data_IF_333834484345
#
_entry.id   IF_333834484345
#
_cell.length_a   1.000
_cell.length_b   1.000
_cell.length_c   1.000
_cell.angle_alpha   90.00
_cell.angle_beta   90.00
_cell.angle_gamma   90.00
#
_symmetry.space_group_name_H-M   'P 1'
#
loop_
_entity.id
_entity.type
_entity.pdbx_description
1 polymer ?
#
# COMPACT_ATOMS: atom_id res chain seq x y z
N UNK A 1 17.41 18.21 -11.66
CA UNK A 1 17.48 17.30 -12.57
C UNK A 1 15.44 18.62 -13.05
N UNK A 2 15.11 18.07 -14.23
CA UNK A 2 14.17 18.69 -14.49
C UNK A 2 12.78 18.00 -14.73
N UNK A 3 11.76 18.49 -14.25
CA UNK A 3 10.65 17.26 -14.39
C UNK A 3 10.09 16.66 -15.69
N UNK A 4 10.64 17.51 -16.99
CA UNK A 4 10.56 16.98 -17.70
C UNK A 4 10.99 15.88 -18.38
N UNK A 5 11.86 15.30 -17.71
CA UNK A 5 12.80 13.71 -18.28
C UNK A 5 11.80 12.77 -17.27
N UNK A 6 10.49 13.10 -16.49
CA UNK A 6 10.05 11.58 -15.47
C UNK A 6 8.49 11.37 -16.77
N UNK A 7 7.90 10.17 -16.40
CA UNK A 7 7.02 9.90 -17.69
C UNK A 7 6.12 11.00 -16.99
N UNK A 8 4.94 10.70 -17.61
CA UNK A 8 3.63 11.29 -17.40
C UNK A 8 2.72 10.56 -16.06
N UNK A 9 3.12 8.98 -16.26
CA UNK A 9 2.60 8.46 -15.43
C UNK A 9 3.42 8.34 -13.89
N UNK A 10 4.23 8.81 -13.95
CA UNK A 10 4.72 8.97 -12.81
C UNK A 10 4.85 10.27 -11.60
N UNK A 11 3.73 10.84 -12.07
CA UNK A 11 3.26 12.07 -11.68
C UNK A 11 2.16 12.02 -10.95
N UNK A 12 1.67 10.75 -11.16
CA UNK A 12 0.25 10.54 -10.60
C UNK A 12 0.17 10.50 -9.47
N UNK A 13 -0.30 11.38 -8.33
CA UNK A 13 -0.42 11.66 -7.00
C UNK A 13 -2.04 11.91 -7.69
N UNK A 14 -2.88 10.19 -7.68
CA UNK A 14 -4.17 9.80 -7.28
C UNK A 14 -4.89 10.52 -5.83
N UNK A 15 -4.24 11.18 -5.20
CA UNK A 15 -5.12 12.13 -4.28
C UNK A 15 -5.20 13.40 -4.30
N UNK A 16 -6.09 14.03 -4.52
CA UNK A 16 -6.15 15.87 -4.57
C UNK A 16 -5.12 16.33 -5.81
N UNK A 17 -4.56 15.80 -6.62
CA UNK A 17 -4.28 16.29 -8.08
C UNK A 17 -4.11 18.12 -7.99
N UNK A 18 -5.60 18.11 -8.18
CA UNK A 18 -5.75 19.53 -8.68
C UNK A 18 -4.96 20.97 -7.59
N UNK A 19 -4.60 20.07 -6.31
CA UNK A 19 -4.15 20.75 -5.16
C UNK A 19 -2.21 21.56 -5.17
N UNK A 20 -2.21 20.55 -6.20
CA UNK A 20 -0.98 21.06 -7.35
C UNK A 20 -0.22 22.36 -7.96
N UNK A 21 0.19 22.53 -7.55
CA UNK A 21 0.76 24.01 -8.39
C UNK A 21 1.64 23.64 -9.61
N UNK A 22 1.64 22.42 -10.60
CA UNK A 22 2.30 22.30 -11.56
C UNK A 22 3.28 22.85 -12.41
N UNK A 23 2.78 24.74 -12.47
CA UNK A 23 3.49 25.44 -13.29
C UNK A 23 4.94 26.04 -12.32
N UNK A 24 4.55 25.84 -10.99
CA UNK A 24 5.55 26.20 -9.65
C UNK A 24 6.33 25.10 -9.32
N UNK A 25 6.03 23.84 -9.56
CA UNK A 25 6.85 22.79 -9.80
C UNK A 25 7.85 22.64 -10.60
N UNK A 26 7.59 23.08 -11.91
CA UNK A 26 8.36 23.04 -13.51
C UNK A 26 9.43 23.99 -13.14
N UNK A 27 8.98 25.16 -12.40
CA UNK A 27 10.17 26.65 -12.26
C UNK A 27 10.55 26.28 -11.26
N UNK A 28 10.19 25.55 -10.04
CA UNK A 28 11.34 25.21 -9.16
C UNK A 28 13.22 24.85 -9.10
N UNK A 29 13.55 24.10 -9.98
CA UNK A 29 14.68 23.96 -10.52
C UNK A 29 15.66 25.07 -11.31
N UNK A 30 14.87 26.22 -11.84
CA UNK A 30 15.65 27.18 -12.26
C UNK A 30 15.83 28.31 -11.39
N UNK A 31 14.60 28.48 -10.02
CA UNK A 31 14.98 29.24 -8.79
C UNK A 31 15.82 28.86 -7.84
N UNK A 32 15.71 27.95 -7.25
CA UNK A 32 15.78 26.65 -6.31
C UNK A 32 17.36 27.49 -6.05
N UNK A 33 18.48 27.81 -6.88
CA UNK A 33 19.75 28.17 -6.82
C UNK A 33 19.96 29.59 -7.09
N UNK A 34 19.38 30.18 -6.80
CA UNK A 34 18.81 32.24 -7.08
C UNK A 34 19.48 32.44 -5.43
N UNK A 35 20.32 33.31 -4.93
CA UNK A 35 20.43 34.23 -4.11
C UNK A 35 19.28 34.42 -3.42
N UNK A 36 18.32 35.44 -4.27
CA UNK A 36 17.70 36.30 -3.96
C UNK A 36 16.46 35.76 -3.54
N UNK A 37 16.08 34.42 -4.29
CA UNK A 37 15.14 33.92 -3.90
C UNK A 37 14.89 33.09 -2.80
N UNK A 38 13.79 32.71 -2.21
CA UNK A 38 13.52 32.25 -1.04
C UNK A 38 12.48 31.31 -1.53
N UNK A 39 12.33 29.70 -1.68
CA UNK A 39 11.40 29.17 -2.34
C UNK A 39 10.49 28.36 -0.51
N UNK A 40 9.31 28.73 -0.43
CA UNK A 40 8.70 28.30 0.25
C UNK A 40 9.03 26.85 0.51
N UNK A 41 9.53 26.51 1.92
CA UNK A 41 9.90 24.65 2.32
C UNK A 41 8.71 23.85 2.23
N UNK A 42 7.63 24.28 1.96
CA UNK A 42 6.20 23.05 1.71
C UNK A 42 6.68 22.52 0.17
N UNK A 43 6.97 23.76 -0.50
CA UNK A 43 6.96 23.54 -2.09
C UNK A 43 7.87 23.04 -2.64
N UNK A 44 9.48 23.04 -1.69
CA UNK A 44 10.92 22.59 -2.06
C UNK A 44 10.24 20.72 -1.27
N UNK A 45 9.52 20.72 -0.52
CA UNK A 45 9.10 19.37 0.08
C UNK A 45 8.28 18.61 -0.85
N UNK A 46 7.41 19.25 -1.61
CA UNK A 46 6.25 18.77 -2.58
C UNK A 46 7.29 18.75 -3.80
N UNK A 47 7.96 19.58 -4.04
CA UNK A 47 8.55 19.06 -5.47
C UNK A 47 9.89 18.14 -4.99
N UNK A 48 10.38 17.61 -4.50
CA UNK A 48 11.65 16.55 -4.31
C UNK A 48 10.49 15.12 -3.81
N UNK A 49 9.28 15.24 -3.23
CA UNK A 49 8.66 14.57 -2.99
C UNK A 49 7.86 13.94 -4.34
N UNK A 50 7.48 14.26 -5.36
CA UNK A 50 7.28 14.37 -6.35
C UNK A 50 8.53 13.82 -7.78
N UNK A 51 9.59 14.34 -7.19
CA UNK A 51 11.23 13.57 -8.00
C UNK A 51 10.96 12.68 -7.55
N UNK A 52 11.11 12.27 -6.15
CA UNK A 52 10.97 10.71 -5.63
C UNK A 52 10.05 9.63 -5.80
N UNK A 53 8.45 10.10 -6.08
CA UNK A 53 8.07 9.08 -6.53
C UNK A 53 8.19 8.67 -7.84
N UNK A 54 8.51 9.99 -8.97
CA UNK A 54 8.98 10.17 -10.16
C UNK A 54 10.10 8.90 -10.55
N UNK A 55 10.87 8.90 -9.25
CA UNK A 55 12.27 8.30 -9.86
C UNK A 55 12.39 6.70 -9.59
N UNK A 56 10.98 6.29 -9.29
CA UNK A 56 10.68 4.83 -8.73
C UNK A 56 10.51 4.01 -10.53
N UNK A 57 10.30 5.13 -11.22
CA UNK A 57 9.62 4.84 -12.67
C UNK A 57 10.53 4.62 -13.56
N UNK A 58 11.37 5.65 -13.33
CA UNK A 58 12.87 5.84 -14.36
C UNK A 58 13.55 4.25 -14.20
N UNK A 59 13.88 3.92 -15.47
CA UNK A 59 15.02 2.39 -16.10
C UNK A 59 15.98 3.02 -15.62
N UNK A 60 17.21 1.84 -14.50
CA UNK A 60 18.62 1.90 -13.99
C UNK A 60 19.08 2.75 -15.10
N UNK A 61 18.79 1.82 -16.22
CA UNK A 61 19.56 2.48 -17.82
C UNK A 61 19.67 3.89 -17.95
N UNK A 62 18.77 5.21 -17.56
CA UNK A 62 18.58 6.16 -17.89
C UNK A 62 19.39 6.93 -16.56
N UNK A 63 19.55 6.45 -15.41
CA UNK A 63 20.17 7.28 -14.56
C UNK A 63 21.71 6.90 -14.96
N UNK A 64 21.96 7.98 -14.55
CA UNK A 64 23.92 8.40 -14.76
C UNK A 64 24.58 7.44 -13.75
N UNK A 65 25.58 6.88 -14.35
CA UNK A 65 25.65 5.82 -13.43
C UNK A 65 26.76 6.84 -11.79
N UNK A 66 26.30 5.61 -10.85
CA UNK A 66 26.66 6.13 -9.18
C UNK A 66 25.75 6.86 -8.75
N UNK A 67 25.09 7.38 -9.32
CA UNK A 67 23.89 8.20 -7.86
C UNK A 67 22.48 7.96 -7.34
N UNK A 68 22.31 7.19 -6.36
CA UNK A 68 20.99 6.75 -6.36
C UNK A 68 20.21 8.00 -5.90
N UNK A 69 19.62 8.19 -6.85
CA UNK A 69 19.07 9.74 -7.13
C UNK A 69 17.72 9.23 -6.40
N UNK A 70 16.90 8.46 -6.06
CA UNK A 70 15.81 7.93 -5.16
C UNK A 70 16.30 8.45 -3.66
N UNK A 71 17.38 8.25 -3.23
CA UNK A 71 17.81 8.19 -1.73
C UNK A 71 18.12 9.52 -1.56
N UNK A 72 18.97 10.52 -2.80
CA UNK A 72 18.77 11.78 -2.81
C UNK A 72 17.93 12.29 -2.78
N UNK A 73 16.97 12.02 -2.92
CA UNK A 73 15.44 12.66 -3.47
C UNK A 73 14.92 12.51 -2.18
N UNK A 74 15.06 11.75 -1.45
CA UNK A 74 14.36 11.72 0.27
C UNK A 74 15.28 12.22 0.46
N UNK A 75 16.42 12.17 0.97
CA UNK A 75 17.51 13.45 1.53
C UNK A 75 17.01 14.59 1.80
N UNK A 76 16.50 15.30 0.36
CA UNK A 76 16.47 16.36 0.61
C UNK A 76 14.95 16.65 0.69
N UNK A 77 13.89 15.83 1.11
CA UNK A 77 12.52 15.85 1.48
C UNK A 77 13.13 16.56 3.37
N UNK A 78 13.72 15.11 3.34
CA UNK A 78 14.02 15.09 5.08
C UNK A 78 14.82 16.72 5.38
N UNK A 79 15.15 17.03 4.61
CA UNK A 79 16.53 18.37 5.24
C UNK A 79 15.37 19.89 4.94
N UNK A 80 14.06 19.73 4.54
CA UNK A 80 13.33 20.85 4.17
C UNK A 80 12.35 20.82 5.59
N UNK A 81 12.10 19.71 6.13
CA UNK A 81 11.25 19.26 7.25
C UNK A 81 11.05 19.92 8.26
N UNK A 82 12.26 20.51 8.67
CA UNK A 82 12.92 21.51 9.93
C UNK A 82 12.10 23.05 9.62
N UNK A 83 12.54 23.81 8.60
CA UNK A 83 11.87 24.72 8.44
C UNK A 83 9.86 25.07 8.04
N UNK A 84 10.01 23.84 7.49
CA UNK A 84 8.51 23.10 6.93
C UNK A 84 7.90 23.40 8.12
N UNK A 85 7.78 22.41 9.10
CA UNK A 85 7.28 22.22 10.40
C UNK A 85 6.81 23.69 11.39
N UNK A 86 8.11 24.59 11.22
CA UNK A 86 7.63 25.50 11.85
C UNK A 86 7.03 26.72 11.54
N UNK A 87 6.66 26.26 9.79
CA UNK A 87 5.46 27.11 9.31
C UNK A 87 4.24 26.34 8.88
N UNK A 88 4.37 25.37 8.95
CA UNK A 88 3.15 24.51 8.39
C UNK A 88 1.67 25.07 8.68
N UNK A 89 0.68 25.18 8.12
CA UNK A 89 -0.48 25.97 8.83
C UNK A 89 -1.30 25.26 8.04
N UNK A 90 -1.39 23.52 7.93
CA UNK A 90 -2.46 22.78 7.23
C UNK A 90 -3.42 23.37 5.87
N UNK A 91 -2.58 23.86 4.95
CA UNK A 91 -2.95 23.92 3.57
C UNK A 91 -3.18 23.44 2.58
N UNK A 92 -3.72 23.20 1.50
CA UNK A 92 -4.00 22.46 0.49
C UNK A 92 -2.23 21.86 0.16
N UNK A 93 -1.52 22.66 -0.03
CA UNK A 93 -0.31 22.40 -0.19
C UNK A 93 0.44 21.18 0.94
N UNK A 94 -0.14 21.82 2.19
CA UNK A 94 0.49 21.08 3.27
C UNK A 94 -0.27 19.84 2.84
N UNK A 95 -1.20 19.37 3.08
CA UNK A 95 -2.53 18.25 3.18
C UNK A 95 -1.30 17.58 1.75
N UNK A 96 -1.10 17.74 0.87
CA UNK A 96 -0.52 16.79 -0.98
C UNK A 96 0.55 16.56 0.02
N UNK A 97 1.60 17.59 0.54
CA UNK A 97 3.01 17.28 0.81
C UNK A 97 3.10 16.32 1.82
N UNK A 98 2.26 16.22 2.91
CA UNK A 98 1.87 15.20 3.65
C UNK A 98 1.92 14.54 3.38
N UNK A 99 0.55 13.80 2.59
CA UNK A 99 0.68 12.37 1.84
C UNK A 99 1.49 11.87 0.89
N UNK A 100 2.34 12.84 0.50
CA UNK A 100 3.55 11.95 -1.05
C UNK A 100 4.41 12.11 0.18
N UNK A 101 5.02 12.72 1.06
CA UNK A 101 6.14 12.40 2.59
C UNK A 101 5.77 11.03 3.54
N UNK A 102 4.50 10.93 3.65
CA UNK A 102 3.81 9.22 4.01
C UNK A 102 4.06 8.53 3.04
N UNK A 103 4.32 8.26 1.56
CA UNK A 103 4.09 7.39 0.89
C UNK A 103 5.57 7.20 0.79
N UNK A 104 6.34 8.42 0.72
CA UNK A 104 7.76 7.91 0.88
C UNK A 104 8.32 7.23 1.75
N UNK A 105 8.03 8.14 2.87
CA UNK A 105 8.63 6.88 4.25
C UNK A 105 7.86 5.79 4.63
N UNK A 106 6.66 5.55 4.00
CA UNK A 106 6.54 3.90 4.09
C UNK A 106 7.33 3.34 3.27
N UNK A 107 7.66 3.72 1.57
CA UNK A 107 8.34 2.74 0.82
C UNK A 107 9.75 2.64 1.15
N UNK A 108 10.14 3.76 2.38
CA UNK A 108 11.67 3.74 2.85
C UNK A 108 11.77 2.68 4.32
N UNK A 109 10.53 2.23 4.79
CA UNK A 109 10.32 1.54 5.76
C UNK A 109 10.27 2.07 7.07
N UNK A 110 10.28 3.42 7.10
CA UNK A 110 10.73 4.57 7.97
C UNK A 110 8.85 4.77 8.44
N UNK A 111 8.39 4.02 9.44
CA UNK A 111 6.73 3.72 9.20
C UNK A 111 6.20 4.49 10.43
N UNK A 112 7.38 5.08 11.60
CA UNK A 112 7.25 6.03 12.68
C UNK A 112 6.52 7.03 12.32
N UNK A 113 7.83 7.54 10.96
CA UNK A 113 7.77 8.48 10.45
C UNK A 113 6.31 8.71 9.56
N UNK A 114 6.19 7.79 8.68
CA UNK A 114 5.22 7.47 7.61
C UNK A 114 3.93 8.16 8.63
N UNK A 115 3.57 7.45 9.74
CA UNK A 115 2.78 7.71 10.74
C UNK A 115 2.69 8.81 11.10
N UNK A 116 3.83 9.50 11.45
CA UNK A 116 3.30 11.08 12.00
C UNK A 116 3.35 11.92 10.84
N UNK A 117 3.91 11.91 9.71
CA UNK A 117 2.56 12.27 8.02
C UNK A 117 1.43 12.29 7.91
N UNK A 118 1.25 10.85 8.71
CA UNK A 118 -0.67 10.99 8.38
C UNK A 118 -0.94 11.63 9.28
N UNK A 119 -0.56 11.33 10.57
CA UNK A 119 -1.31 12.44 11.55
C UNK A 119 -1.43 14.05 11.27
N UNK A 120 -0.60 14.64 10.30
CA UNK A 120 -0.47 15.57 9.54
C UNK A 120 -1.51 15.98 8.33
N UNK A 121 -1.50 14.80 7.68
CA UNK A 121 -2.87 14.53 6.82
C UNK A 121 -4.14 14.78 7.53
N UNK A 122 -4.42 14.08 8.34
CA UNK A 122 -5.41 14.24 9.45
C UNK A 122 -5.92 15.41 9.86
N UNK A 123 -5.00 16.04 10.16
CA UNK A 123 -4.71 17.68 10.97
C UNK A 123 -5.28 18.26 9.58
N UNK A 124 -5.01 18.26 8.05
CA UNK A 124 -4.73 19.14 7.31
C UNK A 124 -6.40 19.38 7.44
N UNK A 125 -6.69 17.81 7.08
CA UNK A 125 -7.97 17.56 6.19
C UNK A 125 -9.32 18.37 7.23
N UNK A 126 -9.14 18.15 8.02
CA UNK A 126 -9.92 19.13 9.72
C UNK A 126 -10.07 20.55 9.40
N UNK A 127 -8.59 21.00 8.99
CA UNK A 127 -8.37 22.14 8.97
C UNK A 127 -9.15 22.71 7.70
N UNK A 128 -8.79 22.18 6.46
CA UNK A 128 -9.68 22.29 5.28
C UNK A 128 -11.21 22.04 5.38
N UNK A 129 -12.03 21.63 6.52
CA UNK A 129 -13.13 21.17 6.26
C UNK A 129 -13.38 20.02 5.51
N UNK A 130 -12.33 19.19 4.81
CA UNK A 130 -12.78 18.45 4.06
C UNK A 130 -13.47 17.08 4.45
N UNK A 131 -13.59 16.98 5.99
CA UNK A 131 -14.67 16.48 6.71
C UNK A 131 -16.17 16.02 6.40
N UNK A 132 -16.81 17.54 6.41
CA UNK A 132 -17.96 18.00 6.43
C UNK A 132 -18.43 18.40 4.82
N UNK A 133 -17.75 17.97 3.80
CA UNK A 133 -17.88 18.49 2.25
C UNK A 133 -19.34 18.12 2.28
N UNK A 134 -20.19 17.34 2.43
CA UNK A 134 -21.59 17.19 2.28
C UNK A 134 -21.98 18.07 3.34
N UNK A 135 -21.86 18.68 4.44
CA UNK A 135 -22.86 18.66 5.69
C UNK A 135 -23.73 19.74 5.22
N UNK A 136 -23.37 20.74 4.17
CA UNK A 136 -24.91 21.80 3.43
C UNK A 136 -25.41 21.01 2.28
N UNK A 137 -25.56 20.62 1.91
CA UNK A 137 -26.25 20.01 0.16
C UNK A 137 -27.70 20.28 1.08
N UNK A 138 -28.35 21.47 0.82
CA UNK A 138 -29.60 21.48 1.02
C UNK A 138 -30.99 20.43 -0.05
N UNK A 139 -31.34 19.77 0.62
CA UNK A 139 -32.41 18.63 0.25
C UNK A 139 -33.40 19.65 -0.69
N UNK A 140 -33.23 20.93 -1.16
CA UNK A 140 -34.27 21.29 -1.92
C UNK A 140 -33.27 21.94 -3.23
N UNK A 141 -33.98 21.80 -4.26
CA UNK A 141 -33.14 22.47 -5.63
C UNK A 141 -32.02 21.48 -5.86
N UNK A 142 -31.99 20.80 -6.98
CA UNK A 142 -30.83 20.61 -7.91
C UNK A 142 -30.36 21.95 -8.60
N UNK A 143 -29.63 22.72 -8.22
CA UNK A 143 -28.58 23.08 -8.84
C UNK A 143 -27.44 22.55 -9.48
N UNK A 144 -27.34 21.87 -10.70
CA UNK A 144 -26.65 21.44 -11.23
C UNK A 144 -25.04 21.89 -11.28
N UNK A 145 -24.99 23.39 -10.65
CA UNK A 145 -23.83 23.90 -10.87
C UNK A 145 -23.00 23.68 -9.51
N UNK A 146 -23.58 23.29 -8.45
CA UNK A 146 -22.87 23.06 -7.21
C UNK A 146 -22.38 21.47 -7.46
N UNK A 147 -22.33 20.71 -8.07
CA UNK A 147 -21.32 20.03 -8.76
C UNK A 147 -20.31 20.52 -9.24
N UNK A 148 -19.51 21.72 -7.69
CA UNK A 148 -18.21 21.99 -8.50
C UNK A 148 -17.46 21.13 -8.68
N UNK A 149 -16.51 21.85 -9.82
CA UNK A 149 -15.65 21.17 -10.58
C UNK A 149 -14.63 20.36 -9.65
N UNK A 150 -14.28 18.87 -9.58
CA UNK A 150 -13.51 18.55 -8.79
C UNK A 150 -13.85 18.23 -6.96
N UNK A 151 -15.79 18.56 -7.04
CA UNK A 151 -15.88 17.90 -5.46
C UNK A 151 -15.50 16.18 -5.31
N UNK A 152 -16.05 15.79 -6.84
CA UNK A 152 -15.76 14.03 -6.45
C UNK A 152 -14.29 13.60 -6.61
N UNK A 153 -13.70 14.28 -7.08
CA UNK A 153 -12.29 13.84 -6.87
C UNK A 153 -11.79 13.92 -5.24
N UNK A 154 -12.47 15.13 -4.76
CA UNK A 154 -12.23 15.08 -3.09
C UNK A 154 -12.37 14.41 -2.65
N UNK A 155 -13.81 13.42 -2.78
CA UNK A 155 -14.54 12.51 -2.51
C UNK A 155 -13.80 11.84 -2.32
N UNK A 156 -13.27 11.13 -3.77
CA UNK A 156 -12.02 10.41 -4.08
C UNK A 156 -10.73 10.09 -3.08
N UNK A 157 -10.31 11.33 -3.02
CA UNK A 157 -9.16 11.57 -2.58
C UNK A 157 -9.53 11.11 -0.58
N UNK A 158 -10.78 11.75 -0.27
CA UNK A 158 -11.15 10.87 1.16
C UNK A 158 -11.21 9.60 1.40
N UNK A 159 -12.08 9.16 0.53
CA UNK A 159 -12.35 8.17 0.75
C UNK A 159 -10.83 6.65 0.81
N UNK A 160 -10.08 7.17 -0.22
CA UNK A 160 -8.89 7.17 -0.28
C UNK A 160 -7.86 6.71 1.14
N UNK A 161 -7.95 8.54 1.96
CA UNK A 161 -7.57 8.54 3.02
C UNK A 161 -8.22 7.78 4.42
N UNK A 162 -9.43 6.86 3.96
CA UNK A 162 -10.27 6.43 4.68
C UNK A 162 -9.32 4.72 4.56
N UNK A 163 -9.04 4.51 3.61
CA UNK A 163 -8.61 3.11 3.30
C UNK A 163 -6.95 2.98 4.07
N UNK A 164 -6.35 4.08 3.69
CA UNK A 164 -4.93 4.27 4.49
C UNK A 164 -4.80 3.86 5.83
N UNK A 165 -6.03 5.06 6.45
CA UNK A 165 -6.25 4.56 8.02
C UNK A 165 -6.43 3.18 8.51
N UNK A 166 -7.53 2.46 7.47
CA UNK A 166 -7.22 1.01 7.86
C UNK A 166 -6.58 0.45 7.58
N UNK A 167 -5.61 0.71 6.58
CA UNK A 167 -4.19 -0.32 6.23
C UNK A 167 -2.91 -0.15 7.49
N UNK A 168 -3.09 1.30 7.71
CA UNK A 168 -1.86 1.17 9.13
C UNK A 168 -2.95 0.50 10.06
N UNK A 169 -3.75 0.69 10.59
CA UNK A 169 -4.28 0.00 11.72
C UNK A 169 -3.77 -1.68 11.64
N UNK A 170 -4.50 -2.27 10.50
CA UNK A 170 -4.54 -3.46 10.04
C UNK A 170 -2.95 -4.11 9.79
N UNK A 171 -1.95 -3.61 8.95
CA UNK A 171 -0.68 -3.85 8.71
C UNK A 171 0.14 -3.18 9.98
N UNK A 172 0.10 -2.04 10.40
CA UNK A 172 1.42 -1.30 11.47
C UNK A 172 0.42 -1.66 13.05
N UNK A 173 -0.07 -2.06 12.89
CA UNK A 173 -0.75 -2.10 14.83
C UNK A 173 -1.10 -0.78 15.05
N UNK A 174 -1.40 0.86 14.26
CA UNK A 174 -1.39 2.21 14.33
C UNK A 174 -3.21 1.67 14.98
N UNK A 175 -3.59 3.45 16.04
CA UNK A 175 -4.95 3.40 16.03
C UNK A 175 -5.42 4.53 15.19
N UNK A 176 -6.73 4.17 15.27
CA UNK A 176 -7.96 4.70 14.13
C UNK A 176 -8.04 6.52 14.33
N UNK A 177 -7.44 7.01 13.18
CA UNK A 177 -7.77 8.50 13.37
C UNK A 177 -8.67 9.16 12.83
N UNK A 178 -8.92 8.49 11.75
CA UNK A 178 -10.05 9.16 10.59
C UNK A 178 -11.11 8.11 10.87
N UNK A 179 -10.99 7.15 10.90
CA UNK A 179 -12.29 5.72 11.10
C UNK A 179 -12.98 6.22 12.60
N UNK A 180 -11.95 6.51 13.84
CA UNK A 180 -12.24 6.50 15.07
C UNK A 180 -13.79 7.04 15.15
N UNK A 181 -13.97 8.52 14.74
CA UNK A 181 -15.20 8.89 14.41
C UNK A 181 -15.97 9.13 12.93
N UNK A 182 -15.94 7.92 12.43
CA UNK A 182 -16.67 8.08 11.24
C UNK A 182 -17.76 8.31 10.76
N UNK A 183 -18.77 8.26 11.99
CA UNK A 183 -19.83 8.90 12.14
C UNK A 183 -20.33 10.33 12.36
N UNK A 184 -19.12 11.21 12.35
CA UNK A 184 -19.31 12.43 12.84
C UNK A 184 -18.76 12.95 11.23
N UNK A 185 -18.16 12.21 10.25
CA UNK A 185 -17.86 12.95 9.05
C UNK A 185 -18.72 12.99 7.85
N UNK A 186 -19.38 13.98 7.34
CA UNK A 186 -20.24 14.13 6.36
C UNK A 186 -19.55 14.17 4.58
N UNK A 187 -19.09 13.01 4.39
CA UNK A 187 -18.77 12.75 3.32
C UNK A 187 -19.07 11.71 2.26
N UNK A 188 -20.02 11.96 1.20
CA UNK A 188 -21.00 11.23 0.72
C UNK A 188 -19.81 10.28 -0.43
N UNK A 189 -20.62 8.90 -0.67
CA UNK A 189 -19.36 8.42 -2.02
C UNK A 189 -19.62 9.25 -3.03
N UNK A 190 -18.34 9.80 -4.15
CA UNK A 190 -17.99 10.38 -5.06
C UNK A 190 -19.13 9.56 -6.02
N UNK A 191 -19.80 11.08 -6.80
CA UNK A 191 -20.19 10.00 -8.14
C UNK A 191 -19.86 9.32 -9.26
N UNK A 192 -20.01 8.48 -9.98
CA UNK A 192 -19.06 7.77 -11.22
C UNK A 192 -19.82 8.51 -12.42
N UNK A 193 -19.57 9.96 -12.43
CA UNK A 193 -19.51 10.78 -13.45
C UNK A 193 -18.09 10.14 -15.13
N UNK A 194 -17.72 8.69 -14.85
CA UNK A 194 -17.05 8.24 -15.56
C UNK A 194 -17.78 8.69 -17.18
N UNK A 195 -17.64 9.41 -18.20
CA UNK A 195 -17.14 9.51 -19.44
C UNK A 195 -16.83 8.50 -20.44
N UNK A 196 -17.50 7.65 -20.40
CA UNK A 196 -17.18 6.49 -21.19
C UNK A 196 -16.18 6.15 -22.17
N UNK A 197 -15.81 7.18 -23.27
CA UNK A 197 -15.03 7.32 -24.42
C UNK A 197 -13.52 6.95 -24.19
N UNK A 198 -13.12 7.50 -23.08
CA UNK A 198 -11.36 7.58 -22.97
C UNK A 198 -11.15 6.60 -22.16
N UNK A 199 -10.58 5.62 -23.01
CA UNK A 199 -9.79 4.34 -22.15
C UNK A 199 -8.57 4.67 -21.13
N UNK A 200 -8.32 6.02 -20.80
CA UNK A 200 -7.59 6.01 -19.60
C UNK A 200 -7.91 6.46 -18.59
N UNK A 201 -9.59 6.18 -18.28
CA UNK A 201 -10.25 6.39 -17.10
C UNK A 201 -10.89 5.07 -16.59
N UNK A 202 -10.96 4.07 -17.40
CA UNK A 202 -10.86 2.55 -17.14
C UNK A 202 -10.63 2.24 -15.63
N UNK A 203 -9.08 2.07 -15.65
CA UNK A 203 -7.97 1.87 -14.71
C UNK A 203 -8.13 2.31 -13.77
N UNK A 204 -8.62 3.70 -13.29
CA UNK A 204 -8.59 4.33 -12.07
C UNK A 204 -10.19 4.37 -11.89
N UNK A 205 -11.15 4.12 -12.57
CA UNK A 205 -12.19 4.19 -12.02
C UNK A 205 -12.51 2.73 -11.16
N UNK A 206 -12.07 1.71 -11.94
CA UNK A 206 -12.18 0.30 -11.47
C UNK A 206 -11.44 0.31 -10.07
N UNK A 207 -10.37 0.51 -10.46
CA UNK A 207 -9.83 1.16 -8.47
C UNK A 207 -10.20 1.60 -7.76
N UNK A 208 -11.10 2.59 -8.08
CA UNK A 208 -11.32 3.73 -7.14
C UNK A 208 -12.71 2.33 -6.48
N UNK A 209 -13.24 1.85 -7.42
CA UNK A 209 -14.60 0.88 -7.00
C UNK A 209 -14.22 0.16 -6.47
N UNK A 210 -12.96 -1.06 -6.87
CA UNK A 210 -12.81 -2.19 -5.44
C UNK A 210 -11.98 -1.42 -4.22
N UNK A 211 -11.32 -0.72 -4.13
CA UNK A 211 -10.79 0.39 -2.82
C UNK A 211 -12.21 1.19 -1.89
N UNK A 212 -13.00 1.37 -2.78
CA UNK A 212 -14.29 1.53 -1.82
C UNK A 212 -14.52 0.25 -1.32
N UNK A 213 -15.26 -0.65 -1.84
CA UNK A 213 -15.98 -1.86 -1.43
C UNK A 213 -15.16 -2.69 -0.28
N UNK A 214 -13.50 -2.47 -0.77
CA UNK A 214 -12.54 -3.15 0.16
C UNK A 214 -12.80 -2.15 1.52
N UNK A 215 -12.85 -0.84 1.61
CA UNK A 215 -12.98 -0.05 2.65
C UNK A 215 -14.14 -0.16 3.42
N UNK A 216 -14.99 -0.57 2.89
CA UNK A 216 -16.15 -1.27 3.58
C UNK A 216 -16.12 -2.04 4.07
N UNK A 217 -16.15 -3.58 3.43
CA UNK A 217 -15.33 -4.70 3.82
C UNK A 217 -14.69 -4.87 5.09
N UNK A 218 -13.22 -3.66 5.13
CA UNK A 218 -11.96 -3.46 6.21
C UNK A 218 -13.22 -2.87 7.26
N UNK A 219 -13.88 -1.79 7.26
CA UNK A 219 -14.24 -1.31 8.57
C UNK A 219 -15.64 -2.51 9.01
N UNK A 220 -15.95 -3.44 8.44
CA UNK A 220 -16.96 -4.65 8.55
C UNK A 220 -16.41 -5.18 9.43
N UNK A 221 -15.01 -5.86 9.23
CA UNK A 221 -13.63 -6.28 9.82
C UNK A 221 -13.32 -5.85 11.22
N UNK A 222 -13.64 -4.60 11.13
CA UNK A 222 -12.79 -4.13 12.57
C UNK A 222 -14.30 -3.86 13.67
N UNK A 223 -15.03 -3.69 12.70
CA UNK A 223 -16.59 -3.75 13.83
C UNK A 223 -16.69 -4.83 14.65
N UNK A 224 -17.01 -5.79 13.47
CA UNK A 224 -16.33 -7.26 14.11
C UNK A 224 -15.29 -7.43 15.98
N UNK A 225 -14.51 -6.88 15.05
CA UNK A 225 -13.71 -7.11 16.10
C UNK A 225 -14.05 -6.15 17.76
N UNK A 226 -14.48 -5.49 17.27
CA UNK A 226 -15.16 -4.08 18.51
C UNK A 226 -15.81 -4.77 19.41
N UNK A 227 -16.84 -5.87 18.33
CA UNK A 227 -18.35 -5.94 19.50
C UNK A 227 -17.65 -7.00 20.06
N UNK A 228 -18.59 -7.06 21.66
CA UNK A 228 -18.32 -8.00 22.75
C UNK A 228 -19.14 -9.69 22.28
N UNK A 229 -18.23 -9.92 21.28
CA UNK A 229 -19.26 -11.63 20.82
C UNK A 229 -19.15 -12.21 22.08
N UNK A 230 -20.43 -13.22 22.18
CA UNK A 230 -20.94 -13.77 23.00
C UNK A 230 -20.33 -15.39 22.76
N UNK A 231 -19.75 -15.07 21.12
CA UNK A 231 -20.02 -16.42 20.53
C UNK A 231 -18.77 -16.20 19.25
N UNK A 232 -17.28 -16.64 19.84
CA UNK A 232 -16.22 -17.39 19.14
C UNK A 232 -16.11 -17.47 17.65
N UNK A 233 -17.48 -18.57 17.75
CA UNK A 233 -17.46 -19.51 16.11
C UNK A 233 -18.39 -18.81 15.47
N UNK A 234 -19.09 -17.56 15.66
CA UNK A 234 -20.12 -16.48 14.79
C UNK A 234 -18.93 -15.70 14.26
N UNK A 235 -18.15 -15.07 14.94
CA UNK A 235 -17.01 -14.32 14.94
C UNK A 235 -15.82 -14.65 13.85
N UNK A 236 -15.65 -15.80 13.86
CA UNK A 236 -14.62 -16.60 12.90
C UNK A 236 -15.48 -16.70 11.69
N UNK A 237 -16.86 -17.29 11.81
CA UNK A 237 -17.42 -17.64 10.46
C UNK A 237 -17.59 -16.18 9.64
N UNK A 238 -17.82 -15.27 10.48
CA UNK A 238 -17.66 -13.82 10.08
C UNK A 238 -16.67 -13.27 9.18
N UNK A 239 -15.31 -12.97 9.80
CA UNK A 239 -14.24 -12.98 9.14
C UNK A 239 -14.29 -13.95 8.10
N UNK A 240 -14.15 -15.13 7.88
CA UNK A 240 -13.53 -16.09 6.93
C UNK A 240 -14.63 -15.64 5.88
N UNK A 241 -15.83 -15.22 6.25
CA UNK A 241 -17.01 -14.77 4.68
C UNK A 241 -16.21 -13.38 4.10
N UNK A 242 -15.43 -12.47 5.35
CA UNK A 242 -15.31 -11.24 4.42
C UNK A 242 -13.60 -11.18 3.80
N UNK A 243 -12.90 -12.56 3.75
CA UNK A 243 -12.40 -13.08 3.40
C UNK A 243 -12.54 -13.52 1.71
N UNK A 244 -13.96 -14.36 1.64
CA UNK A 244 -14.07 -14.79 0.62
C UNK A 244 -14.58 -13.71 -0.01
N UNK A 245 -15.56 -12.91 0.41
CA UNK A 245 -16.38 -11.46 -0.19
C UNK A 245 -14.86 -10.89 -0.68
N UNK A 246 -13.29 -10.72 -0.37
CA UNK A 246 -12.39 -9.89 -0.69
C UNK A 246 -12.55 -10.51 -2.20
N UNK A 247 -11.84 -12.50 -2.31
CA UNK A 247 -11.54 -12.55 -3.34
C UNK A 247 -12.38 -12.85 -4.29
N UNK A 248 -14.18 -12.85 -4.07
CA UNK A 248 -14.76 -12.27 -5.14
C UNK A 248 -14.74 -11.14 -5.51
N UNK A 249 -14.70 -10.32 -4.88
CA UNK A 249 -14.27 -8.24 -5.68
C UNK A 249 -13.23 -8.58 -6.40
N UNK A 250 -12.07 -9.25 -6.16
CA UNK A 250 -10.95 -9.18 -6.99
C UNK A 250 -11.54 -9.67 -8.36
N UNK A 251 -12.17 -11.14 -7.81
CA UNK A 251 -12.51 -11.70 -9.34
C UNK A 251 -14.11 -11.30 -10.43
N UNK A 252 -14.21 -10.75 -9.94
CA UNK A 252 -15.53 -9.46 -10.21
C UNK A 252 -15.71 -8.71 -10.90
N UNK A 253 -14.49 -8.00 -10.54
CA UNK A 253 -13.80 -6.85 -11.50
C UNK A 253 -12.73 -7.09 -12.71
N UNK A 254 -12.15 -8.59 -12.45
CA UNK A 254 -11.18 -9.19 -12.95
C UNK A 254 -9.85 -7.97 -13.17
N UNK A 255 -9.25 -7.58 -11.67
CA UNK A 255 -8.56 -6.87 -11.42
C UNK A 255 -6.97 -7.34 -12.06
N UNK A 256 -6.74 -8.73 -11.67
CA UNK A 256 -5.81 -9.61 -12.10
C UNK A 256 -5.78 -9.63 -13.90
N UNK A 257 -6.60 -9.87 -14.62
CA UNK A 257 -6.43 -9.98 -16.08
C UNK A 257 -6.13 -7.95 -16.51
N UNK A 258 -6.94 -7.29 -15.92
CA UNK A 258 -6.45 -5.74 -16.03
C UNK A 258 -5.39 -5.59 -16.09
N UNK A 259 -4.37 -6.31 -14.92
CA UNK A 259 -3.13 -6.04 -14.66
C UNK A 259 -2.50 -6.38 -15.70
N UNK A 260 -2.91 -7.90 -16.34
CA UNK A 260 -1.94 -8.44 -17.08
C UNK A 260 -2.21 -7.78 -18.41
N UNK A 261 -3.39 -7.02 -18.80
CA UNK A 261 -3.95 -5.65 -19.93
C UNK A 261 -2.97 -5.02 -20.01
N UNK A 262 -2.63 -4.33 -18.94
CA UNK A 262 -2.01 -2.60 -18.45
C UNK A 262 -0.52 -3.02 -18.46
N UNK A 263 0.56 -4.40 -18.71
CA UNK A 263 1.39 -4.67 -18.57
C UNK A 263 2.45 -3.99 -19.08
N UNK A 264 1.98 -3.29 -20.16
CA UNK A 264 3.23 -1.72 -20.39
C UNK A 264 2.87 -0.86 -20.31
N UNK A 265 1.47 -0.41 -19.26
CA UNK A 265 1.60 0.95 -18.66
C UNK A 265 1.67 0.90 -17.25
N UNK A 266 2.93 1.37 -16.91
CA UNK A 266 3.80 1.21 -15.38
C UNK A 266 2.58 1.89 -14.52
N UNK A 267 2.30 2.93 -15.10
CA UNK A 267 1.34 3.46 -13.98
C UNK A 267 -0.18 2.70 -13.13
N UNK A 268 -1.07 2.57 -14.85
CA UNK A 268 -2.21 1.68 -14.38
C UNK A 268 -1.61 0.13 -14.09
N UNK A 269 -0.35 -0.48 -14.20
CA UNK A 269 -0.17 -1.93 -14.10
C UNK A 269 -0.07 -1.38 -12.32
N UNK A 270 0.65 -0.23 -11.90
CA UNK A 270 1.09 -0.28 -10.37
C UNK A 270 0.42 -0.07 -9.43
N UNK A 271 -0.79 0.51 -9.86
CA UNK A 271 -2.41 0.75 -9.22
C UNK A 271 -3.05 -0.30 -9.25
N UNK A 272 -2.98 -1.51 -9.85
CA UNK A 272 -3.87 -2.74 -10.21
C UNK A 272 -3.02 -3.21 -9.00
N UNK A 273 -2.01 -3.05 -9.26
CA UNK A 273 -0.83 -4.42 -8.42
C UNK A 273 -0.86 -3.91 -6.83
N UNK A 274 -1.04 -2.08 -6.47
CA UNK A 274 -1.40 -2.27 -5.08
C UNK A 274 -2.61 -2.31 -4.34
N UNK A 275 -3.26 -2.30 -5.39
CA UNK A 275 -4.89 -2.77 -5.24
C UNK A 275 -4.98 -4.19 -4.44
N UNK A 276 -4.13 -5.02 -5.88
CA UNK A 276 -4.57 -6.40 -5.41
C UNK A 276 -3.34 -6.79 -4.09
N UNK A 277 -2.31 -5.84 -3.80
CA UNK A 277 -1.41 -6.37 -2.81
C UNK A 277 -1.97 -6.22 -1.25
N UNK A 278 -2.81 -4.90 -1.66
CA UNK A 278 -3.39 -3.94 -0.32
C UNK A 278 -4.76 -5.24 -0.19
N UNK A 279 -5.25 -5.93 -0.97
CA UNK A 279 -6.40 -6.66 -0.59
C UNK A 279 -5.76 -7.68 0.19
N UNK A 280 -4.80 -8.75 -0.62
CA UNK A 280 -4.42 -10.01 -0.03
C UNK A 280 -3.50 -9.88 1.38
N UNK A 281 -2.65 -8.75 1.44
CA UNK A 281 -2.26 -8.29 2.79
C UNK A 281 -3.03 -8.03 3.72
N UNK A 282 -4.40 -7.50 3.71
CA UNK A 282 -5.65 -7.07 4.88
C UNK A 282 -6.10 -8.89 4.76
N UNK A 283 -6.07 -9.80 3.86
CA UNK A 283 -6.67 -11.23 4.05
C UNK A 283 -5.96 -11.88 4.88
N UNK A 284 -4.31 -11.44 4.52
CA UNK A 284 -3.40 -11.92 5.54
C UNK A 284 -3.51 -11.90 6.94
N UNK A 285 -3.62 -10.80 7.33
CA UNK A 285 -3.85 -10.33 8.75
C UNK A 285 -5.40 -10.78 8.95
N UNK A 286 -6.09 -10.41 8.34
CA UNK A 286 -7.54 -11.20 9.16
C UNK A 286 -7.61 -12.82 9.08
N UNK A 287 -7.06 -13.48 8.50
CA UNK A 287 -6.44 -14.50 8.27
C UNK A 287 -6.02 -15.45 9.95
N UNK A 288 -5.08 -14.80 10.11
CA UNK A 288 -4.36 -14.33 11.60
C UNK A 288 -5.13 -14.36 12.77
N UNK A 289 -5.70 -13.39 12.75
CA UNK A 289 -6.82 -13.13 13.60
C UNK A 289 -7.38 -14.32 14.21
N UNK A 290 -8.31 -14.66 12.93
CA UNK A 290 -9.26 -16.09 12.91
C UNK A 290 -8.36 -17.01 13.41
N UNK A 291 -7.10 -17.67 13.18
CA UNK A 291 -5.98 -18.59 13.48
C UNK A 291 -5.89 -18.52 14.93
N UNK A 292 -5.77 -16.87 15.43
CA UNK A 292 -5.76 -16.78 16.93
C UNK A 292 -6.95 -17.26 17.38
N UNK A 293 -8.08 -16.88 17.31
CA UNK A 293 -9.40 -16.77 17.85
C UNK A 293 -9.93 -18.08 17.95
N UNK A 294 -9.31 -18.88 17.13
CA UNK A 294 -9.63 -20.77 16.78
C UNK A 294 -8.64 -21.20 17.80
N UNK A 295 -7.35 -20.52 17.98
CA UNK A 295 -6.14 -21.46 18.83
C UNK A 295 -6.85 -21.35 20.54
N UNK A 296 -7.91 -20.62 20.76
CA UNK A 296 -7.84 -20.16 22.30
C UNK A 296 -6.88 -19.62 22.76
N UNK A 297 -5.87 -18.79 22.60
CA UNK A 297 -4.67 -18.10 23.33
C UNK A 297 -5.22 -16.99 23.80
N UNK A 298 -5.21 -16.41 24.91
CA UNK A 298 -5.86 -15.60 25.40
C UNK A 298 -4.50 -14.64 25.46
N UNK A 299 -4.33 -13.01 24.73
CA UNK A 299 -3.37 -12.35 24.36
C UNK A 299 -3.96 -11.37 22.77
N UNK A 300 -3.23 -10.21 22.85
CA UNK A 300 -3.52 -9.70 21.89
C UNK A 300 -2.17 -10.03 20.66
N UNK A 301 -2.77 -9.98 19.42
CA UNK A 301 -2.44 -11.25 18.07
C UNK A 301 -1.02 -10.37 17.77
N UNK A 302 -0.41 -9.31 17.96
CA UNK A 302 0.81 -8.76 16.80
C UNK A 302 1.83 -9.37 16.92
N UNK A 303 2.45 -10.02 18.08
CA UNK A 303 3.58 -10.95 17.98
C UNK A 303 3.82 -12.32 18.38
N UNK A 304 2.59 -13.37 18.32
CA UNK A 304 2.97 -14.45 18.92
C UNK A 304 3.49 -15.10 17.37
N UNK A 305 4.30 -15.67 17.73
CA UNK A 305 4.85 -16.79 16.77
C UNK A 305 4.43 -17.84 16.20
N UNK A 306 3.43 -18.50 16.73
CA UNK A 306 2.75 -19.06 17.29
C UNK A 306 1.53 -19.39 16.51
N UNK A 307 0.91 -18.60 15.40
CA UNK A 307 -0.55 -18.43 14.95
C UNK A 307 -0.66 -19.69 14.05
N UNK A 308 -1.71 -20.62 14.55
CA UNK A 308 -2.07 -21.81 13.29
C UNK A 308 -2.13 -21.85 12.15
N UNK A 309 -1.37 -22.29 11.60
CA UNK A 309 -1.84 -22.24 9.94
C UNK A 309 -3.04 -23.13 9.60
N UNK A 310 -3.34 -22.16 9.04
CA UNK A 310 -5.31 -22.73 7.76
C UNK A 310 -4.45 -22.61 6.55
N UNK A 311 -5.57 -23.28 5.87
CA UNK A 311 -5.60 -24.00 4.61
C UNK A 311 -5.67 -22.53 3.85
N UNK A 312 -6.86 -21.48 4.62
CA UNK A 312 -6.80 -20.42 4.03
C UNK A 312 -5.64 -19.29 4.15
N UNK A 313 -4.95 -18.97 5.01
CA UNK A 313 -3.91 -18.81 5.35
C UNK A 313 -2.88 -18.86 3.88
N UNK A 314 -3.08 -20.29 4.01
CA UNK A 314 -1.87 -20.84 3.42
C UNK A 314 -1.70 -20.09 1.60
N UNK A 315 -3.39 -20.53 1.36
CA UNK A 315 -3.86 -20.19 -0.18
C UNK A 315 -3.75 -18.42 -0.69
N UNK A 316 -4.02 -17.52 0.69
CA UNK A 316 -3.71 -16.06 0.91
C UNK A 316 -1.87 -15.97 0.78
N UNK A 317 -0.99 -16.79 1.22
CA UNK A 317 0.29 -16.08 1.73
C UNK A 317 1.02 -16.59 -0.13
N UNK A 318 0.38 -17.47 -0.71
CA UNK A 318 0.49 -18.33 -1.82
C UNK A 318 0.41 -17.14 -3.43
N UNK A 319 -1.19 -16.13 -3.37
CA UNK A 319 -1.22 -15.03 -4.05
C UNK A 319 -0.23 -13.94 -3.77
N UNK A 320 -0.02 -13.95 -2.34
CA UNK A 320 1.07 -12.54 -2.13
C UNK A 320 2.61 -12.95 -2.46
N UNK A 321 2.70 -14.35 -2.52
CA UNK A 321 4.41 -14.95 -3.05
C UNK A 321 4.14 -14.68 -4.54
N UNK A 322 3.23 -15.16 -4.94
CA UNK A 322 3.07 -15.22 -6.78
C UNK A 322 3.48 -13.37 -7.43
N UNK A 323 2.69 -12.04 -6.38
CA UNK A 323 2.33 -11.11 -6.54
C UNK A 323 4.10 -10.45 -6.09
N UNK A 324 4.62 -10.91 -5.20
CA UNK A 324 6.00 -10.80 -4.39
C UNK A 324 6.98 -11.07 -5.73
N UNK A 325 6.96 -11.74 -6.03
CA UNK A 325 7.29 -12.96 -7.70
C UNK A 325 7.81 -11.90 -8.64
N UNK A 326 6.17 -11.87 -8.94
CA UNK A 326 5.57 -10.04 -9.99
C UNK A 326 6.57 -9.19 -10.23
N UNK A 327 6.22 -8.85 -9.12
CA UNK A 327 6.76 -7.35 -8.95
C UNK A 327 7.89 -6.92 -9.16
N UNK A 328 8.83 -8.21 -7.99
CA UNK A 328 10.11 -7.88 -7.91
C UNK A 328 10.61 -8.19 -9.39
N UNK A 329 10.14 -9.14 -9.94
CA UNK A 329 10.57 -9.49 -11.45
C UNK A 329 10.42 -8.01 -12.24
N UNK A 330 9.48 -7.59 -12.62
CA UNK A 330 9.09 -6.91 -13.61
C UNK A 330 9.76 -5.30 -13.15
N UNK A 331 10.06 -5.08 -11.72
CA UNK A 331 10.82 -4.06 -10.89
C UNK A 331 12.01 -4.12 -9.91
N UNK A 332 13.25 -4.62 -10.49
CA UNK A 332 14.04 -5.00 -9.48
C UNK A 332 14.91 -3.95 -8.76
N UNK A 333 13.81 -3.57 -7.87
CA UNK A 333 14.55 -2.12 -7.06
C UNK A 333 14.54 -2.55 -6.01
N UNK A 334 15.03 -1.50 -5.17
CA UNK A 334 15.20 -1.37 -3.38
C UNK A 334 13.63 -0.95 -3.33
N UNK A 335 13.16 0.01 -3.38
CA UNK A 335 11.74 0.37 -3.38
C UNK A 335 10.50 -0.49 -3.72
N UNK A 336 10.92 -1.35 -4.34
CA UNK A 336 10.10 -2.74 -4.84
C UNK A 336 10.04 -3.60 -3.86
N UNK A 337 11.20 -3.65 -3.70
CA UNK A 337 11.54 -4.84 -1.99
C UNK A 337 10.68 -4.23 -0.43
N UNK A 338 11.51 -2.86 -0.80
CA UNK A 338 10.28 -2.92 0.94
C UNK A 338 9.14 -1.83 0.56
N UNK A 339 8.46 -1.79 -0.56
CA UNK A 339 7.00 -1.95 -0.90
C UNK A 339 6.75 -3.66 -0.23
N UNK A 340 7.14 -4.27 -0.71
CA UNK A 340 6.42 -5.81 -0.72
C UNK A 340 6.40 -6.32 0.73
N UNK A 341 8.08 -6.16 0.85
CA UNK A 341 8.37 -6.86 2.44
C UNK A 341 8.32 -5.99 3.33
N UNK A 342 8.38 -4.47 3.40
CA UNK A 342 8.43 -3.43 4.65
C UNK A 342 6.77 -3.31 4.66
N UNK A 343 6.47 -2.37 3.93
CA UNK A 343 4.97 -1.83 3.97
C UNK A 343 4.05 -2.81 4.02
N UNK A 344 3.92 -3.59 2.74
CA UNK A 344 2.67 -4.74 3.00
C UNK A 344 2.74 -6.03 3.56
N UNK A 345 4.06 -6.10 4.37
CA UNK A 345 4.83 -7.15 5.59
C UNK A 345 4.56 -8.32 4.76
N UNK A 346 5.15 -8.29 3.22
CA UNK A 346 5.40 -10.08 2.75
C UNK A 346 6.20 -10.99 3.38
N UNK A 347 6.72 -10.56 4.59
CA UNK A 347 7.54 -11.58 5.03
C UNK A 347 6.22 -12.45 6.05
N UNK A 348 5.29 -12.35 6.27
CA UNK A 348 4.17 -12.58 6.97
C UNK A 348 4.03 -14.26 5.97
N UNK A 349 3.66 -13.44 4.86
CA UNK A 349 3.27 -14.85 4.38
C UNK A 349 4.64 -15.55 3.54
N UNK A 350 5.42 -15.28 3.60
CA UNK A 350 6.73 -15.68 3.48
C UNK A 350 7.09 -17.05 4.21
N UNK A 351 7.08 -16.68 5.84
CA UNK A 351 6.90 -17.40 7.15
C UNK A 351 5.63 -18.11 6.81
N UNK A 352 4.42 -18.03 6.66
CA UNK A 352 3.39 -18.88 6.63
C UNK A 352 3.44 -20.29 5.65
N UNK A 353 3.89 -19.82 4.68
CA UNK A 353 4.20 -21.00 3.35
C UNK A 353 5.45 -21.75 3.84
N UNK A 354 6.42 -20.83 5.01
CA UNK A 354 7.84 -21.94 4.77
C UNK A 354 7.27 -23.24 6.43
N UNK A 355 6.29 -22.25 7.37
CA UNK A 355 5.88 -23.00 8.18
C UNK A 355 5.08 -24.10 7.80
N UNK A 356 4.12 -23.70 6.68
CA UNK A 356 3.38 -24.72 5.67
C UNK A 356 4.29 -26.21 5.53
N UNK A 357 5.61 -25.99 4.80
CA UNK A 357 6.41 -26.61 3.93
C UNK A 357 6.89 -27.30 4.89
N UNK A 358 6.98 -27.03 6.07
CA UNK A 358 7.99 -27.48 7.32
C UNK A 358 7.20 -28.77 7.67
N UNK A 359 5.49 -28.67 7.96
CA UNK A 359 5.27 -29.21 8.79
C UNK A 359 4.90 -30.30 7.99
N UNK A 360 4.34 -29.80 6.48
CA UNK A 360 2.94 -30.88 5.42
C UNK A 360 4.41 -31.98 4.95
N UNK A 361 5.32 -31.72 4.75
CA UNK A 361 6.69 -32.32 3.89
C UNK A 361 5.94 -32.64 2.41
N UNK A 362 6.90 -33.24 1.48
CA UNK A 362 6.90 -33.51 0.26
C UNK A 362 6.06 -34.85 0.00
N UNK A 363 5.22 -35.64 1.25
CA UNK A 363 4.81 -37.43 1.19
C UNK A 363 3.88 -37.62 0.29
N UNK A 364 2.61 -36.45 -0.33
CA UNK A 364 1.98 -36.49 -1.45
C UNK A 364 2.12 -35.77 -2.94
N UNK A 365 1.67 -37.07 -3.35
CA UNK A 365 2.18 -36.27 -5.31
C UNK A 365 1.32 -35.75 -5.76
N UNK A 366 -0.18 -35.38 -5.06
CA UNK A 366 -1.00 -34.47 -5.47
C UNK A 366 -0.64 -32.66 -4.43
N UNK A 367 0.13 -32.73 -3.48
CA UNK A 367 0.84 -31.83 -2.81
C UNK A 367 1.23 -30.84 -3.66
N UNK A 368 0.82 -29.27 -3.08
CA UNK A 368 1.45 -28.10 -4.16
C UNK A 368 2.95 -28.00 -3.21
N UNK A 369 3.26 -28.44 -2.52
CA UNK A 369 4.66 -28.50 -1.59
C UNK A 369 5.94 -27.94 -2.52
N UNK A 370 6.09 -29.02 -3.67
CA UNK A 370 6.90 -28.17 -4.37
C UNK A 370 7.01 -27.45 -5.36
N UNK A 371 5.86 -26.86 -6.07
CA UNK A 371 5.45 -25.41 -6.54
C UNK A 371 5.27 -24.32 -5.51
N UNK A 372 5.22 -25.00 -4.01
CA UNK A 372 5.36 -23.72 -2.87
C UNK A 372 6.29 -23.17 -2.58
N UNK A 373 7.56 -24.57 -2.75
CA UNK A 373 8.60 -24.17 -2.27
C UNK A 373 10.12 -23.56 -3.62
N UNK A 374 9.47 -23.70 -4.64
CA UNK A 374 9.90 -23.21 -5.39
C UNK A 374 9.59 -22.11 -6.26
N UNK A 375 8.38 -21.32 -5.69
CA UNK A 375 7.93 -20.18 -5.53
C UNK A 375 9.00 -19.08 -4.61
N UNK A 376 9.21 -19.72 -3.05
CA UNK A 376 9.46 -19.30 -2.38
C UNK A 376 11.07 -19.16 -2.87
N UNK A 377 11.98 -19.95 -3.53
CA UNK A 377 13.53 -19.92 -4.20
C UNK A 377 13.17 -18.82 -5.21
N UNK A 378 12.17 -18.61 -5.80
CA UNK A 378 11.97 -17.97 -6.35
C UNK A 378 11.77 -16.28 -6.33
N UNK A 379 11.03 -16.05 -5.28
CA UNK A 379 11.51 -14.85 -4.98
C UNK A 379 12.60 -14.25 -3.85
N UNK A 380 13.24 -15.33 -3.19
CA UNK A 380 14.43 -14.88 -2.63
C UNK A 380 15.40 -14.94 -3.52
N UNK A 381 15.00 -15.13 -4.41
CA UNK A 381 16.59 -15.08 -5.92
C UNK A 381 16.23 -13.62 -6.18
N UNK A 382 15.25 -13.53 -6.66
CA UNK A 382 14.47 -11.92 -6.78
C UNK A 382 15.22 -10.98 -6.10
N UNK A 383 15.09 -11.27 -4.83
CA UNK A 383 15.74 -10.17 -3.45
C UNK A 383 17.12 -10.28 -4.06
N UNK A 384 17.94 -11.46 -3.95
CA UNK A 384 19.60 -11.52 -3.59
C UNK A 384 19.97 -10.73 -4.63
N UNK A 385 19.26 -10.83 -6.01
CA UNK A 385 19.77 -9.99 -7.35
C UNK A 385 19.66 -8.33 -6.78
N UNK A 386 18.42 -8.04 -6.35
CA UNK A 386 17.82 -6.62 -5.33
C UNK A 386 19.23 -6.00 -5.28
N UNK A 387 19.52 -7.31 -3.53
CA UNK A 387 20.53 -6.68 -3.19
C UNK A 387 21.99 -6.64 -3.27
N UNK A 388 22.80 -6.90 -4.06
CA UNK A 388 23.88 -6.51 -5.40
C UNK A 388 23.73 -5.15 -5.05
N UNK A 389 22.82 -4.23 -5.41
CA UNK A 389 22.76 -2.70 -5.61
C UNK A 389 22.10 -2.48 -4.16
N UNK A 390 21.57 -2.93 -2.84
CA UNK A 390 21.67 -2.47 -1.70
C UNK A 390 21.52 -3.65 -0.94
N UNK A 391 22.85 -3.28 -0.10
CA UNK A 391 23.22 -4.20 0.71
C UNK A 391 22.38 -4.07 2.04
N UNK A 392 21.90 -3.12 2.41
CA UNK A 392 20.35 -3.37 3.45
C UNK A 392 19.16 -4.10 3.82
N UNK A 393 19.71 -4.70 2.68
CA UNK A 393 18.23 -5.91 2.06
C UNK A 393 19.38 -7.27 2.26
N UNK A 394 20.45 -7.10 2.68
CA UNK A 394 21.17 -8.65 2.92
C UNK A 394 20.82 -8.97 4.38
N UNK A 395 20.49 -8.82 5.15
CA UNK A 395 19.82 -9.16 6.27
C UNK A 395 18.69 -9.72 5.97
N UNK A 396 17.52 -9.99 5.03
CA UNK A 396 16.53 -10.50 4.85
C UNK A 396 16.59 -11.26 3.75
N UNK A 397 17.31 -11.10 2.85
CA UNK A 397 18.22 -12.44 1.56
C UNK A 397 18.52 -13.78 2.36
N UNK A 398 19.23 -13.44 3.58
CA UNK A 398 19.96 -14.21 4.19
C UNK A 398 18.39 -15.29 5.57
N UNK A 399 18.14 -14.28 5.56
CA UNK A 399 16.48 -15.12 6.64
C UNK A 399 16.14 -15.56 5.58
N UNK A 400 15.64 -15.04 4.22
CA UNK A 400 14.71 -16.09 3.19
C UNK A 400 15.77 -17.59 3.14
N UNK A 401 16.91 -17.49 2.79
CA UNK A 401 17.67 -18.53 2.51
C UNK A 401 18.00 -19.43 3.58
N UNK A 402 18.01 -18.73 4.62
CA UNK A 402 17.77 -20.08 5.81
C UNK A 402 16.61 -20.33 6.01
N UNK A 403 15.30 -19.99 6.20
CA UNK A 403 14.21 -20.68 5.93
C UNK A 403 14.27 -21.90 4.98
N UNK A 404 14.40 -21.38 3.57
CA UNK A 404 14.49 -22.27 2.27
C UNK A 404 15.39 -23.58 2.73
N UNK A 405 16.58 -23.40 3.26
CA UNK A 405 17.33 -24.74 3.15
C UNK A 405 17.12 -25.11 4.45
N UNK A 406 16.04 -25.01 5.71
CA UNK A 406 15.20 -25.71 6.83
C UNK A 406 14.53 -26.46 6.22
N UNK A 407 13.63 -26.16 5.39
CA UNK A 407 12.97 -26.57 4.44
C UNK A 407 13.37 -27.86 3.72
N UNK A 408 14.42 -27.47 2.94
CA UNK A 408 15.05 -28.46 2.45
C UNK A 408 15.92 -29.75 3.32
N UNK A 409 16.25 -29.08 4.69
CA UNK A 409 16.79 -30.02 5.39
C UNK A 409 15.88 -31.29 5.98
N UNK A 410 14.50 -30.52 6.41
CA UNK A 410 13.79 -31.30 6.73
C UNK A 410 12.93 -32.39 5.60
N UNK A 411 12.81 -32.31 4.27
CA UNK A 411 11.97 -32.92 3.71
C UNK A 411 13.38 -34.11 3.46
N UNK A 412 14.57 -33.86 3.80
CA UNK A 412 15.42 -34.92 3.71
C UNK A 412 15.71 -35.94 4.70
N UNK A 413 15.26 -35.34 6.02
CA UNK A 413 15.10 -36.23 6.96
C UNK A 413 13.75 -37.06 6.92
N UNK A 414 12.71 -36.52 6.50
CA UNK A 414 11.58 -37.17 6.58
C UNK A 414 11.66 -38.36 5.35
N UNK A 415 12.45 -38.19 4.49
CA UNK A 415 12.48 -39.34 3.17
C UNK A 415 13.72 -39.97 3.29
N UNK A 416 14.46 -39.68 4.35
CA UNK A 416 15.66 -40.91 4.76
C UNK A 416 14.81 -41.80 6.54
N UNK A 417 14.03 -41.57 7.17
CA UNK A 417 12.73 -41.63 7.56
C UNK A 417 11.46 -42.89 7.23
N UNK A 418 11.40 -42.95 5.95
CA UNK A 418 10.61 -43.71 4.69
C UNK A 418 10.80 -44.59 3.97
#
# INVERSE_FOLDING_TARGET
>A
MSLQSFPRSALIVDIFPDFINTKLMYLIPDIIDLQEISVDPTALILYYSILYHGSLFISPEMTPQGENLIQTMYVQCLRAIPPWQKQASGTKTDLVTSILLMRAALQQCDFEFSWSMYKLVCHCLRKLNMHNMDQNFPSHFLDPKLKTVGADQHRMGFWALVLVDLFFRLLHDKPAIITANLAEWRVNLPSLNTVPELAEHVVPTLTFLVKSRLTFLLLRFFDILGQKAEDKNSVINLIEGLCQEIEALLQEWSVTDSMTACEDNAGFWWMLYDLTLTSYCSMMIMSRELAFLQSGLSGTSTASDNVPITLLSVNIARRIMDLAHLGLGKYPSPAAASCVFGAFRGYLAYGCLAEHLVTSGPIDPSSTAEADMVLLEQVAQRLTVIAESDQDLLPLVRTLHELNQTIHAKWKENSASS
#
